data_IF_877183825051
#
_entry.id   IF_877183825051
#
_cell.length_a   1.000
_cell.length_b   1.000
_cell.length_c   1.000
_cell.angle_alpha   90.00
_cell.angle_beta   90.00
_cell.angle_gamma   90.00
#
_symmetry.space_group_name_H-M   'P 1'
#
loop_
_entity.id
_entity.type
_entity.pdbx_description
1 polymer ?
#
# COMPACT_ATOMS: atom_id res chain seq x y z
N UNK A 1 7.81 -7.74 -33.60
CA UNK A 1 8.18 -5.88 -34.55
C UNK A 1 6.65 -5.60 -34.83
N UNK A 2 7.02 -4.02 -34.54
CA UNK A 2 5.82 -2.99 -34.48
C UNK A 2 4.87 -2.98 -33.17
N UNK A 3 4.72 -2.89 -31.64
CA UNK A 3 4.57 -1.26 -31.47
C UNK A 3 2.50 -1.48 -31.42
N UNK A 4 2.58 -1.71 -29.85
CA UNK A 4 1.27 -1.20 -29.39
C UNK A 4 1.56 -0.64 -27.77
N UNK A 5 2.63 -0.04 -27.52
CA UNK A 5 2.83 0.49 -26.41
C UNK A 5 2.45 2.09 -26.36
N UNK A 6 1.28 2.42 -26.33
CA UNK A 6 0.24 3.31 -26.46
C UNK A 6 -0.77 3.74 -26.34
N UNK A 7 -1.06 3.42 -24.46
CA UNK A 7 -2.45 4.05 -23.25
C UNK A 7 -2.21 4.27 -22.16
N UNK A 8 -0.92 4.52 -21.53
CA UNK A 8 -1.08 4.92 -20.35
C UNK A 8 -0.34 6.35 -20.20
N UNK A 9 -0.56 7.41 -20.67
CA UNK A 9 -0.08 8.79 -19.99
C UNK A 9 -1.58 9.81 -20.47
N UNK A 10 -2.34 9.84 -19.25
CA UNK A 10 -3.21 10.79 -19.03
C UNK A 10 -3.19 11.16 -17.28
N UNK A 11 -2.91 12.59 -17.22
CA UNK A 11 -2.40 13.15 -16.04
C UNK A 11 -1.46 12.89 -15.66
N UNK A 12 -0.38 13.61 -15.97
CA UNK A 12 0.64 14.18 -15.65
C UNK A 12 1.12 15.42 -16.91
N UNK A 13 0.59 16.72 -16.46
CA UNK A 13 0.72 17.82 -16.71
C UNK A 13 0.10 18.80 -16.17
N UNK A 14 0.58 19.48 -15.09
CA UNK A 14 0.34 21.09 -15.06
C UNK A 14 1.15 21.56 -13.85
N UNK A 15 1.76 22.49 -13.79
CA UNK A 15 2.37 23.29 -13.00
C UNK A 15 4.10 22.66 -12.44
N UNK A 16 4.88 22.04 -13.22
CA UNK A 16 5.78 21.76 -12.91
C UNK A 16 7.56 22.83 -14.12
N UNK A 17 7.14 23.87 -14.48
CA UNK A 17 7.85 25.13 -14.99
C UNK A 17 7.49 26.56 -14.86
N UNK A 18 8.32 26.62 -13.53
CA UNK A 18 9.00 27.92 -13.13
C UNK A 18 9.33 28.33 -11.94
N UNK A 19 10.56 27.27 -11.66
CA UNK A 19 11.43 28.45 -11.07
C UNK A 19 12.60 27.48 -10.55
N UNK A 20 13.39 27.48 -11.98
CA UNK A 20 14.97 27.20 -11.35
C UNK A 20 15.68 27.36 -12.95
N UNK A 21 15.61 29.07 -12.53
CA UNK A 21 16.86 29.80 -13.02
C UNK A 21 17.06 30.65 -11.47
N UNK A 22 18.34 30.47 -11.12
CA UNK A 22 18.96 31.78 -10.85
C UNK A 22 20.00 31.34 -9.90
N UNK A 23 21.38 31.60 -9.69
CA UNK A 23 22.70 31.24 -8.64
C UNK A 23 23.08 30.44 -7.89
N UNK A 24 24.36 30.17 -8.89
CA UNK A 24 25.62 30.09 -8.49
C UNK A 24 25.98 30.18 -6.95
N UNK A 25 26.70 28.97 -7.16
CA UNK A 25 28.27 28.73 -6.38
C UNK A 25 28.79 29.64 -5.63
N UNK A 26 28.81 29.63 -4.05
CA UNK A 26 28.97 30.16 -3.39
C UNK A 26 29.08 29.33 -2.24
N UNK A 27 30.66 28.48 -1.46
CA UNK A 27 30.64 28.32 -0.29
C UNK A 27 29.96 29.47 0.90
N UNK A 28 29.50 28.84 1.72
CA UNK A 28 28.41 29.81 2.91
C UNK A 28 28.62 28.88 3.82
N UNK A 29 30.05 28.91 4.88
CA UNK A 29 29.76 28.31 6.17
C UNK A 29 28.39 28.25 7.09
N UNK A 30 28.08 26.90 7.24
CA UNK A 30 26.45 27.06 7.68
C UNK A 30 27.15 27.78 9.19
N UNK A 31 26.22 28.98 9.77
CA UNK A 31 26.07 29.29 10.89
C UNK A 31 25.33 28.47 11.62
N UNK A 32 25.51 28.34 12.61
CA UNK A 32 24.50 27.10 13.83
C UNK A 32 23.31 28.52 14.08
N UNK A 33 22.27 28.08 13.47
CA UNK A 33 21.01 28.54 13.53
C UNK A 33 19.62 28.23 13.42
N UNK A 34 18.66 27.35 14.36
CA UNK A 34 18.05 27.18 13.87
C UNK A 34 17.23 25.65 14.33
N UNK A 35 16.69 24.92 15.13
CA UNK A 35 15.48 23.69 15.10
C UNK A 35 15.93 22.54 14.18
N UNK A 36 16.99 22.03 13.05
CA UNK A 36 16.90 21.39 12.62
C UNK A 36 15.84 19.46 13.23
N UNK A 37 15.04 19.69 12.76
CA UNK A 37 14.65 18.07 12.90
C UNK A 37 15.20 17.32 11.85
N UNK A 38 16.49 16.51 12.40
CA UNK A 38 16.79 15.74 11.91
C UNK A 38 15.64 14.41 11.16
N UNK A 39 15.52 14.02 9.95
CA UNK A 39 15.18 12.32 9.78
C UNK A 39 16.03 11.68 9.98
N UNK A 40 16.06 11.11 11.38
CA UNK A 40 17.07 10.10 11.85
C UNK A 40 16.58 8.39 10.91
N UNK A 41 17.64 8.59 9.55
CA UNK A 41 17.32 7.32 8.65
C UNK A 41 17.69 5.78 9.62
N UNK A 42 18.46 6.11 10.71
CA UNK A 42 18.55 4.85 11.91
C UNK A 42 17.76 5.81 13.53
N UNK A 43 16.91 4.84 13.50
CA UNK A 43 16.18 4.77 14.92
C UNK A 43 17.13 4.30 15.85
N UNK A 44 17.73 5.30 16.85
CA UNK A 44 18.60 4.23 17.75
C UNK A 44 17.21 3.81 18.58
N UNK A 45 17.45 2.66 19.68
CA UNK A 45 16.69 2.04 20.88
C UNK A 45 16.24 2.83 21.90
N UNK A 46 17.59 3.61 21.99
CA UNK A 46 17.00 4.74 22.96
C UNK A 46 16.16 5.96 22.42
N UNK A 47 15.76 5.60 21.09
CA UNK A 47 15.14 6.89 20.77
C UNK A 47 13.73 7.32 21.41
N UNK A 48 13.70 8.49 22.23
CA UNK A 48 12.24 8.59 22.59
C UNK A 48 11.71 9.66 21.26
N UNK A 49 10.20 9.17 21.06
CA UNK A 49 9.49 9.81 19.73
C UNK A 49 9.49 11.64 20.21
N UNK A 50 9.37 12.40 19.64
CA UNK A 50 9.05 13.93 19.58
C UNK A 50 8.16 14.77 20.28
N UNK A 51 7.11 12.90 20.16
CA UNK A 51 5.47 13.35 20.47
C UNK A 51 5.14 12.16 21.05
N UNK A 52 4.89 12.74 22.19
CA UNK A 52 4.62 11.91 23.58
C UNK A 52 3.08 11.92 22.68
N UNK A 53 2.36 10.45 23.62
CA UNK A 53 1.14 9.62 23.50
C UNK A 53 0.01 11.02 23.94
N UNK A 54 0.74 11.78 24.95
CA UNK A 54 0.10 12.96 25.53
C UNK A 54 -0.05 13.82 24.32
N UNK A 55 0.43 14.54 23.47
CA UNK A 55 0.26 14.99 22.82
C UNK A 55 -0.78 14.87 21.14
N UNK A 56 -1.84 14.13 21.23
CA UNK A 56 -2.42 13.79 20.63
C UNK A 56 -3.09 14.83 19.62
N UNK A 57 -3.14 15.96 20.52
CA UNK A 57 -4.21 17.04 20.28
C UNK A 57 -3.15 18.06 18.98
N UNK A 58 -2.10 18.04 19.26
CA UNK A 58 -1.55 18.60 18.77
C UNK A 58 -0.88 18.00 17.27
N UNK A 59 -1.21 16.42 17.60
CA UNK A 59 -0.26 15.69 16.40
C UNK A 59 -1.47 16.14 15.36
N UNK A 60 -2.99 15.63 16.02
CA UNK A 60 -4.41 15.61 14.91
C UNK A 60 -4.19 17.34 14.39
N UNK A 61 -4.13 18.45 14.98
CA UNK A 61 -3.89 19.85 14.64
C UNK A 61 -3.22 19.84 13.42
N UNK A 62 -1.95 19.34 13.96
CA UNK A 62 -1.02 19.44 13.02
C UNK A 62 -1.08 18.46 10.92
N UNK A 63 -2.04 17.59 11.35
CA UNK A 63 -2.20 16.88 10.20
C UNK A 63 -3.25 17.59 9.35
N UNK A 64 -4.08 18.00 10.42
CA UNK A 64 -5.18 18.96 9.83
C UNK A 64 -5.25 20.14 9.26
N UNK A 65 -4.02 21.09 9.80
CA UNK A 65 -3.07 22.00 8.83
C UNK A 65 -3.05 22.07 7.83
N UNK A 66 -2.03 20.76 7.95
CA UNK A 66 -1.58 20.41 6.62
C UNK A 66 -2.14 19.96 5.34
N UNK A 67 -3.11 19.02 5.84
CA UNK A 67 -4.45 18.86 4.28
C UNK A 67 -5.29 20.25 3.88
N UNK A 68 -5.64 21.12 4.75
CA UNK A 68 -6.20 22.56 4.75
C UNK A 68 -5.45 23.36 4.12
N UNK A 69 -4.02 23.43 4.42
CA UNK A 69 -3.23 24.30 3.23
C UNK A 69 -2.96 23.63 2.09
N UNK A 70 -3.27 22.50 2.16
CA UNK A 70 -2.66 21.73 0.17
C UNK A 70 -4.25 22.00 -0.54
N UNK A 71 -5.42 21.01 0.14
CA UNK A 71 -6.30 20.95 -0.28
C UNK A 71 -7.91 21.83 0.10
N UNK A 72 -7.56 23.04 0.73
CA UNK A 72 -9.00 23.83 0.96
C UNK A 72 -9.26 24.13 -0.38
N UNK A 73 -10.57 23.82 -1.24
CA UNK A 73 -11.14 24.78 -1.74
C UNK A 73 -11.26 23.75 -3.33
N UNK A 74 -10.32 22.03 -2.77
CA UNK A 74 -10.06 21.15 -3.89
C UNK A 74 -10.38 19.59 -3.17
N UNK A 75 -11.05 18.70 -3.90
CA UNK A 75 -10.91 17.49 -3.91
C UNK A 75 -10.20 16.84 -3.41
N UNK A 76 -10.15 15.64 -2.40
CA UNK A 76 -9.19 15.02 -1.51
C UNK A 76 -8.81 13.84 -2.29
N UNK A 77 -7.42 13.28 -2.35
CA UNK A 77 -7.25 12.24 -2.83
C UNK A 77 -7.46 10.96 -2.67
N UNK A 78 -7.96 10.34 -3.17
CA UNK A 78 -9.04 9.08 -2.85
C UNK A 78 -10.20 8.61 -2.51
N UNK A 79 -10.80 10.25 -2.01
CA UNK A 79 -12.16 10.07 -1.72
C UNK A 79 -12.76 10.87 -2.46
N UNK A 80 -12.30 11.19 -3.25
CA UNK A 80 -12.79 11.69 -4.62
C UNK A 80 -13.87 13.10 -4.49
N UNK A 81 -13.98 13.37 -3.07
CA UNK A 81 -14.88 14.99 -2.42
C UNK A 81 -14.30 15.96 -1.95
N UNK A 82 -14.50 17.03 -2.44
CA UNK A 82 -13.52 18.35 -1.70
C UNK A 82 -13.82 18.17 -0.50
N UNK A 83 -12.81 18.99 -0.05
CA UNK A 83 -12.07 18.68 1.34
C UNK A 83 -13.36 18.68 2.90
N UNK A 84 -14.04 19.67 2.22
CA UNK A 84 -15.01 20.69 2.92
C UNK A 84 -16.09 19.52 3.80
N UNK A 85 -16.49 18.84 2.46
CA UNK A 85 -17.54 17.84 2.19
C UNK A 85 -16.98 16.34 3.56
N UNK A 86 -15.85 16.67 3.69
CA UNK A 86 -15.34 15.12 4.45
C UNK A 86 -14.97 15.30 6.32
N UNK A 87 -15.43 15.16 7.35
CA UNK A 87 -15.08 15.41 8.45
C UNK A 87 -14.04 14.96 8.98
N UNK A 88 -12.54 15.13 8.32
CA UNK A 88 -11.83 14.69 8.84
C UNK A 88 -11.25 14.87 10.03
N UNK A 89 -11.34 15.88 10.66
CA UNK A 89 -11.33 16.47 12.43
C UNK A 89 -11.17 15.12 13.29
N UNK A 90 -12.85 14.37 12.86
CA UNK A 90 -13.35 12.80 13.65
C UNK A 90 -12.52 11.74 13.21
N UNK A 91 -12.22 12.19 12.01
CA UNK A 91 -11.38 10.71 11.36
C UNK A 91 -9.95 10.90 12.00
N UNK A 92 -9.31 11.91 11.73
CA UNK A 92 -7.65 11.66 12.10
C UNK A 92 -7.59 11.69 13.88
N UNK A 93 -8.67 12.82 14.75
CA UNK A 93 -8.45 12.07 15.90
C UNK A 93 -8.93 10.65 16.44
N UNK A 94 -9.68 10.16 15.39
CA UNK A 94 -9.93 8.55 15.58
C UNK A 94 -8.57 7.88 15.52
N UNK A 95 -8.00 8.05 14.54
CA UNK A 95 -6.86 7.07 13.90
C UNK A 95 -5.90 7.94 15.08
N UNK A 96 -4.98 9.11 15.31
CA UNK A 96 -4.33 8.95 15.93
C UNK A 96 -4.41 8.75 17.37
N UNK A 97 -5.41 8.40 18.19
CA UNK A 97 -5.93 7.46 19.22
C UNK A 97 -5.48 6.33 19.39
N UNK A 98 -5.56 5.72 18.12
CA UNK A 98 -5.60 4.34 18.13
C UNK A 98 -4.40 4.38 17.84
N UNK A 99 -3.21 4.56 17.32
CA UNK A 99 -1.96 5.15 17.00
C UNK A 99 -1.13 4.83 18.31
N UNK A 100 -2.09 6.15 19.04
CA UNK A 100 -1.50 5.91 20.38
C UNK A 100 -1.57 4.45 21.21
N UNK A 101 -2.52 4.20 21.05
CA UNK A 101 -3.14 2.92 21.61
C UNK A 101 -2.42 1.56 20.96
N UNK A 102 -2.01 1.23 19.69
CA UNK A 102 -1.03 0.41 19.52
C UNK A 102 0.40 0.71 20.23
N UNK A 103 0.92 2.32 19.89
CA UNK A 103 2.43 2.26 20.49
C UNK A 103 2.12 1.77 21.85
N UNK A 104 1.75 2.05 22.77
CA UNK A 104 1.66 1.99 24.41
C UNK A 104 1.61 0.14 24.59
N UNK A 105 0.77 -0.69 23.43
CA UNK A 105 0.37 -2.15 23.39
C UNK A 105 1.70 -2.81 22.93
N UNK A 106 2.26 -2.25 21.38
CA UNK A 106 3.97 -2.56 21.22
C UNK A 106 4.93 -2.15 21.54
N UNK A 107 5.03 -1.32 22.72
CA UNK A 107 6.13 -0.38 23.12
C UNK A 107 7.37 -1.53 23.45
N UNK A 108 7.04 -2.48 23.62
CA UNK A 108 8.21 -3.65 23.92
C UNK A 108 8.81 -4.20 22.74
N UNK A 109 8.56 -3.91 21.41
CA UNK A 109 9.21 -4.42 20.10
C UNK A 109 9.96 -3.44 19.89
N UNK A 110 9.82 -2.37 19.30
CA UNK A 110 10.81 -1.04 18.85
C UNK A 110 10.32 -0.02 19.31
N UNK A 111 10.95 1.30 19.55
CA UNK A 111 10.49 3.01 19.85
C UNK A 111 9.33 3.16 17.75
N UNK A 112 8.43 3.78 18.26
CA UNK A 112 7.73 4.57 16.93
C UNK A 112 7.29 5.71 17.20
N UNK A 113 7.54 6.26 16.35
CA UNK A 113 7.08 7.76 15.83
C UNK A 113 5.84 7.58 15.77
N UNK A 114 4.24 7.98 16.25
CA UNK A 114 3.08 8.59 16.21
C UNK A 114 3.12 9.11 14.79
N UNK A 115 3.83 10.27 14.75
CA UNK A 115 3.83 10.97 13.12
C UNK A 115 4.08 10.02 11.58
N UNK A 116 5.14 9.55 11.99
CA UNK A 116 5.53 8.49 11.19
C UNK A 116 4.52 7.13 10.64
N UNK A 117 3.50 6.69 11.83
CA UNK A 117 3.10 5.96 11.18
C UNK A 117 1.58 6.67 10.82
N UNK A 118 1.24 8.15 11.33
CA UNK A 118 -0.08 8.77 10.56
C UNK A 118 0.64 8.63 9.13
N UNK A 119 1.77 9.70 8.83
CA UNK A 119 2.67 9.90 7.46
C UNK A 119 3.10 8.32 6.58
N UNK A 120 2.34 7.38 7.35
CA UNK A 120 2.13 6.54 6.46
C UNK A 120 0.61 5.80 5.83
N UNK A 121 -0.20 5.90 6.90
CA UNK A 121 -1.54 6.09 6.54
C UNK A 121 -2.41 6.76 5.67
N UNK A 122 -1.47 7.94 5.31
CA UNK A 122 -2.13 9.49 4.51
C UNK A 122 -1.08 8.82 3.47
N UNK A 123 -0.26 7.74 2.94
CA UNK A 123 0.04 7.95 2.13
C UNK A 123 -0.61 6.67 1.41
N UNK A 124 -1.24 5.62 2.50
CA UNK A 124 -1.79 4.14 2.38
C UNK A 124 -3.28 4.56 1.36
N UNK A 125 -3.85 5.87 2.22
CA UNK A 125 -5.10 5.28 1.96
C UNK A 125 -5.68 7.14 1.97
N UNK A 126 -5.16 8.29 2.19
CA UNK A 126 -5.00 9.31 2.28
C UNK A 126 -6.21 9.28 3.70
N UNK A 127 -6.70 8.69 4.58
CA UNK A 127 -7.58 8.57 6.01
C UNK A 127 -8.80 8.12 5.77
N UNK A 128 -8.89 7.60 4.04
CA UNK A 128 -10.14 6.88 3.74
C UNK A 128 -10.57 5.63 4.32
N UNK A 129 -10.93 5.07 4.87
CA UNK A 129 -11.43 3.99 5.30
C UNK A 129 -12.16 2.92 5.01
N UNK A 130 -12.24 3.44 3.84
CA UNK A 130 -13.46 2.36 2.21
C UNK A 130 -11.87 2.38 1.49
N UNK A 131 -11.12 2.78 1.25
CA UNK A 131 -10.15 2.59 0.57
C UNK A 131 -9.61 1.15 -0.37
N UNK A 132 -9.93 0.70 -1.48
CA UNK A 132 -9.22 -0.56 -1.82
C UNK A 132 -8.89 -0.56 -2.82
N UNK A 133 -7.71 -1.04 -2.73
CA UNK A 133 -6.39 -1.07 -4.10
C UNK A 133 -6.36 -2.12 -4.96
N UNK A 134 -6.23 -2.18 -6.14
CA UNK A 134 -5.77 -2.98 -7.31
C UNK A 134 -5.38 -4.33 -6.80
N UNK A 135 -4.65 -4.19 -5.90
CA UNK A 135 -4.11 -5.58 -5.10
C UNK A 135 -4.72 -6.15 -4.13
N UNK A 136 -5.86 -5.71 -3.54
CA UNK A 136 -6.81 -6.30 -2.88
C UNK A 136 -6.52 -5.92 -1.12
N UNK A 137 -5.47 -4.40 -1.22
CA UNK A 137 -5.36 -3.96 0.25
C UNK A 137 -6.35 -3.22 0.53
N UNK A 138 -7.10 -3.33 1.36
CA UNK A 138 -8.00 -2.64 2.29
C UNK A 138 -8.17 -1.74 3.45
N UNK A 139 -8.66 -0.68 3.20
CA UNK A 139 -9.26 -0.15 4.66
C UNK A 139 -7.76 1.05 4.71
N UNK A 140 -8.09 1.36 5.80
CA UNK A 140 -6.70 2.59 6.43
C UNK A 140 -5.26 2.56 6.20
N UNK A 141 -4.87 1.02 6.49
CA UNK A 141 -3.53 0.88 6.71
C UNK A 141 -3.47 -0.18 5.36
N UNK A 142 -4.24 -0.43 4.42
CA UNK A 142 -4.07 -1.06 3.18
C UNK A 142 -3.69 -2.43 3.33
N UNK A 143 -4.22 -3.45 3.92
CA UNK A 143 -3.46 -4.81 4.13
C UNK A 143 -3.87 -5.51 3.21
N UNK A 144 -3.55 -6.29 2.81
CA UNK A 144 -3.96 -8.00 2.00
C UNK A 144 -4.13 -8.87 2.61
N UNK A 145 -5.11 -9.65 2.19
CA UNK A 145 -5.76 -10.43 2.93
C UNK A 145 -4.83 -11.71 3.85
N UNK A 146 -3.67 -11.98 3.07
CA UNK A 146 -3.04 -13.20 4.09
C UNK A 146 -1.93 -12.37 5.09
N UNK A 147 -1.97 -11.03 4.94
CA UNK A 147 -1.38 -10.39 6.12
C UNK A 147 -2.24 -9.91 7.40
N UNK A 148 -3.45 -9.87 6.67
CA UNK A 148 -4.88 -8.77 7.50
C UNK A 148 -4.82 -10.75 8.18
N UNK A 149 -4.89 -11.82 7.94
CA UNK A 149 -5.42 -12.94 9.08
C UNK A 149 -3.99 -13.65 9.64
N UNK A 150 -2.82 -12.92 9.18
CA UNK A 150 -1.62 -13.04 10.28
C UNK A 150 -2.10 -12.66 11.61
N UNK A 151 -2.42 -11.54 11.58
CA UNK A 151 -2.69 -10.66 12.21
C UNK A 151 -4.03 -10.94 13.19
N UNK A 152 -4.74 -11.77 12.79
CA UNK A 152 -6.24 -11.83 13.67
C UNK A 152 -6.77 -10.69 12.96
N UNK A 153 -6.98 -10.28 11.56
CA UNK A 153 -8.16 -8.97 10.97
C UNK A 153 -9.22 -10.46 10.61
N UNK A 154 -9.98 -10.48 10.67
CA UNK A 154 -11.59 -10.81 10.07
C UNK A 154 -11.57 -10.14 8.56
N UNK A 155 -11.69 -10.84 7.58
CA UNK A 155 -11.80 -10.06 6.27
C UNK A 155 -12.94 -11.09 5.43
N UNK A 156 -13.85 -9.80 4.88
CA UNK A 156 -14.94 -10.43 3.59
C UNK A 156 -13.92 -11.68 3.24
N UNK A 157 -15.63 -13.21 3.06
CA UNK A 157 -14.79 -13.97 2.67
C UNK A 157 -14.34 -14.95 3.55
N UNK A 158 -14.18 -14.63 5.17
CA UNK A 158 -13.44 -15.74 6.14
C UNK A 158 -14.69 -16.56 6.56
N UNK A 159 -15.89 -15.92 6.68
CA UNK A 159 -16.85 -16.57 7.26
C UNK A 159 -18.00 -17.47 6.41
N UNK A 160 -18.39 -18.69 6.68
CA UNK A 160 -19.55 -18.81 5.87
C UNK A 160 -20.95 -18.18 5.57
N UNK A 161 -21.12 -17.28 6.71
CA UNK A 161 -22.13 -15.91 6.24
C UNK A 161 -21.69 -15.02 5.82
N UNK A 162 -20.67 -14.79 5.45
CA UNK A 162 -20.42 -13.51 4.81
C UNK A 162 -21.14 -14.19 2.79
N UNK A 163 -20.98 -15.51 2.50
CA UNK A 163 -21.79 -15.94 1.48
C UNK A 163 -23.28 -16.05 1.64
N UNK A 164 -23.90 -15.40 2.71
CA UNK A 164 -25.32 -15.39 2.46
C UNK A 164 -25.94 -13.97 2.99
N UNK A 165 -27.13 -13.77 3.02
CA UNK A 165 -28.26 -12.56 2.94
C UNK A 165 -27.75 -12.29 4.62
N UNK A 166 -27.78 -11.36 4.69
CA UNK A 166 -27.61 -9.79 4.67
C UNK A 166 -26.94 -9.21 3.47
N UNK A 167 -25.59 -10.10 3.49
CA UNK A 167 -24.45 -9.40 2.37
C UNK A 167 -24.76 -9.17 1.56
N UNK A 168 -24.20 -8.11 0.52
CA UNK A 168 -24.66 -7.89 -0.95
C UNK A 168 -23.63 -8.91 -1.67
N UNK A 169 -24.06 -9.43 -2.89
CA UNK A 169 -23.59 -10.42 -4.04
C UNK A 169 -22.56 -11.58 -3.05
N UNK A 170 -23.26 -12.32 -2.26
CA UNK A 170 -23.01 -13.29 -1.40
C UNK A 170 -21.95 -14.70 -2.16
N UNK A 171 -22.33 -14.65 -3.77
CA UNK A 171 -21.53 -15.61 -4.73
C UNK A 171 -20.59 -15.14 -4.69
N UNK A 172 -20.24 -13.21 -4.38
CA UNK A 172 -19.07 -13.23 -4.63
C UNK A 172 -17.95 -13.36 -3.55
N UNK A 173 -18.13 -13.96 -2.28
CA UNK A 173 -17.69 -13.97 -0.96
C UNK A 173 -16.64 -14.62 -0.84
N UNK A 174 -16.20 -15.81 -1.87
CA UNK A 174 -15.49 -16.98 -2.09
C UNK A 174 -14.11 -16.51 -3.03
N UNK A 175 -14.32 -15.21 -3.65
CA UNK A 175 -13.68 -15.11 -4.75
C UNK A 175 -11.84 -14.23 -4.35
N UNK A 176 -11.36 -13.56 -3.21
CA UNK A 176 -10.89 -13.93 -2.55
C UNK A 176 -9.80 -14.83 -2.46
N UNK A 177 -10.34 -16.01 -2.23
CA UNK A 177 -9.99 -17.42 -2.02
C UNK A 177 -9.11 -18.12 -3.47
N UNK A 178 -10.64 -17.63 -4.40
CA UNK A 178 -10.37 -18.32 -5.68
C UNK A 178 -8.66 -17.35 -6.30
N UNK A 179 -9.09 -16.02 -5.99
CA UNK A 179 -7.81 -14.91 -6.26
C UNK A 179 -6.59 -15.75 -6.10
N UNK A 180 -6.18 -15.92 -4.79
CA UNK A 180 -5.37 -16.42 -4.18
C UNK A 180 -4.39 -17.70 -4.85
N UNK A 181 -5.18 -18.63 -4.69
CA UNK A 181 -5.59 -19.83 -4.97
C UNK A 181 -4.58 -19.74 -6.65
N UNK A 182 -5.48 -19.08 -7.84
CA UNK A 182 -5.30 -18.89 -8.94
C UNK A 182 -4.17 -18.08 -9.56
N UNK A 183 -3.30 -16.99 -8.37
CA UNK A 183 -2.13 -16.89 -8.30
C UNK A 183 -1.03 -18.04 -8.17
N UNK A 184 -1.13 -18.44 -7.14
CA UNK A 184 -0.43 -19.64 -6.62
C UNK A 184 -0.04 -19.99 -7.96
N UNK A 185 -1.33 -21.36 -8.09
CA UNK A 185 -1.51 -22.11 -9.30
C UNK A 185 -0.77 -21.38 -11.03
N UNK A 186 -0.97 -19.98 -11.26
CA UNK A 186 0.14 -19.49 -12.06
C UNK A 186 1.53 -19.27 -11.62
N UNK A 187 2.12 -18.89 -10.51
CA UNK A 187 3.40 -19.24 -10.19
C UNK A 187 3.81 -20.78 -10.23
N UNK A 188 3.40 -21.81 -10.04
CA UNK A 188 3.59 -22.92 -10.55
C UNK A 188 3.69 -23.23 -11.37
N UNK A 189 2.68 -23.05 -12.70
CA UNK A 189 3.01 -23.10 -13.84
C UNK A 189 4.23 -22.33 -14.71
N UNK A 190 4.28 -21.25 -13.79
CA UNK A 190 5.39 -20.97 -14.51
C UNK A 190 6.94 -21.31 -14.13
N UNK A 191 6.58 -21.79 -13.14
CA UNK A 191 8.26 -22.41 -12.33
C UNK A 191 8.44 -23.86 -12.88
N UNK A 192 7.66 -25.02 -13.33
CA UNK A 192 7.27 -26.44 -13.54
C UNK A 192 6.75 -26.16 -15.05
N UNK A 193 6.23 -25.37 -15.74
CA UNK A 193 5.59 -25.81 -17.30
C UNK A 193 6.24 -24.74 -18.21
N UNK A 194 7.37 -23.87 -17.46
CA UNK A 194 8.36 -23.00 -18.74
C UNK A 194 8.63 -24.27 -19.45
N UNK A 195 8.90 -24.23 -20.96
CA UNK A 195 9.14 -24.50 -21.80
C UNK A 195 10.87 -24.35 -21.58
N UNK A 196 11.87 -25.67 -21.31
CA UNK A 196 13.28 -25.25 -21.46
C UNK A 196 13.97 -24.36 -22.02
N UNK A 197 13.61 -23.89 -23.69
CA UNK A 197 14.38 -22.96 -24.06
C UNK A 197 12.95 -22.06 -25.00
N UNK A 198 12.56 -20.87 -24.19
CA UNK A 198 11.60 -19.85 -24.42
C UNK A 198 11.72 -19.60 -26.32
N UNK A 199 10.73 -19.45 -26.72
CA UNK A 199 10.40 -19.40 -28.28
C UNK A 199 11.47 -17.88 -28.28
N UNK A 200 12.06 -17.55 -28.78
CA UNK A 200 12.28 -16.18 -28.91
C UNK A 200 11.97 -16.01 -30.98
N UNK A 201 11.23 -14.12 -30.80
CA UNK A 201 11.30 -13.78 -32.21
C UNK A 201 12.30 -14.38 -33.22
N UNK A 202 13.48 -14.17 -32.64
CA UNK A 202 14.66 -14.39 -33.67
C UNK A 202 15.07 -15.80 -33.56
N UNK A 203 14.55 -16.96 -32.72
CA UNK A 203 14.96 -18.13 -32.61
C UNK A 203 13.53 -18.79 -33.41
N UNK A 204 12.41 -18.21 -33.44
CA UNK A 204 11.04 -18.74 -34.20
C UNK A 204 11.60 -18.14 -35.97
N UNK A 205 12.23 -16.63 -36.36
CA UNK A 205 12.56 -16.54 -37.93
C UNK A 205 13.49 -17.63 -38.40
N UNK A 206 14.64 -18.07 -37.43
CA UNK A 206 15.77 -18.59 -38.02
C UNK A 206 14.83 -19.77 -38.67
N UNK A 207 13.78 -20.32 -37.43
CA UNK A 207 13.27 -21.92 -37.98
C UNK A 207 12.15 -22.04 -39.17
N UNK A 208 11.54 -20.50 -39.32
CA UNK A 208 10.81 -20.56 -40.69
C UNK A 208 11.69 -20.41 -41.91
N UNK A 209 12.96 -19.90 -41.79
CA UNK A 209 13.98 -19.54 -42.64
C UNK A 209 14.02 -21.03 -43.40
N UNK A 210 14.58 -21.91 -42.27
CA UNK A 210 14.87 -22.98 -42.68
C UNK A 210 14.29 -24.26 -42.79
N UNK A 211 12.73 -23.56 -42.88
CA UNK A 211 11.98 -24.72 -43.77
C UNK A 211 11.63 -26.34 -42.81
N UNK A 212 12.07 -26.83 -42.03
CA UNK A 212 12.01 -27.93 -41.43
C UNK A 212 10.79 -27.68 -40.33
N UNK A 213 9.69 -27.99 -40.99
CA UNK A 213 8.34 -27.99 -40.40
C UNK A 213 7.84 -28.58 -39.29
N UNK A 214 8.67 -29.92 -39.17
CA UNK A 214 8.04 -30.94 -38.27
C UNK A 214 8.07 -30.90 -36.80
N UNK A 215 9.09 -31.14 -36.81
CA UNK A 215 9.63 -31.06 -35.14
C UNK A 215 9.88 -30.00 -34.74
N UNK A 216 9.54 -28.72 -35.81
CA UNK A 216 9.11 -27.53 -35.09
C UNK A 216 7.43 -27.03 -34.96
N UNK A 217 6.35 -27.58 -35.21
CA UNK A 217 5.55 -27.47 -35.30
C UNK A 217 4.96 -28.25 -33.99
N UNK A 218 5.46 -29.09 -33.12
CA UNK A 218 5.11 -29.55 -32.04
C UNK A 218 5.85 -28.91 -31.21
N UNK A 219 7.29 -27.96 -31.04
CA UNK A 219 7.68 -27.25 -30.67
C UNK A 219 6.82 -25.81 -30.13
N UNK A 220 6.55 -25.21 -31.30
CA UNK A 220 5.69 -24.34 -31.25
C UNK A 220 4.40 -24.28 -30.72
N UNK A 221 3.37 -25.14 -30.58
CA UNK A 221 2.58 -25.96 -30.15
C UNK A 221 2.39 -25.88 -28.89
N UNK A 222 3.32 -26.77 -28.34
CA UNK A 222 3.77 -26.62 -26.85
C UNK A 222 3.82 -25.02 -26.41
N UNK A 223 4.54 -24.24 -26.91
CA UNK A 223 4.55 -22.75 -26.56
C UNK A 223 3.58 -22.47 -26.80
N UNK A 224 2.85 -22.48 -27.77
CA UNK A 224 1.29 -21.72 -27.74
C UNK A 224 0.27 -22.55 -26.90
N UNK A 225 0.48 -23.02 -26.55
CA UNK A 225 -0.29 -23.92 -25.53
C UNK A 225 0.04 -23.22 -23.77
N UNK A 226 1.19 -23.22 -23.39
CA UNK A 226 1.59 -22.89 -22.24
C UNK A 226 0.87 -21.06 -22.48
N UNK A 227 1.12 -20.21 -23.36
CA UNK A 227 1.18 -19.09 -23.47
C UNK A 227 -0.37 -18.64 -23.17
N UNK A 228 -1.10 -19.58 -23.69
CA UNK A 228 -2.45 -19.69 -23.83
C UNK A 228 -2.97 -19.82 -22.33
N UNK A 229 -2.33 -21.19 -21.91
CA UNK A 229 -2.95 -21.18 -20.29
C UNK A 229 -2.45 -19.99 -19.70
N UNK A 230 -1.16 -19.24 -19.90
CA UNK A 230 -1.07 -18.45 -19.17
C UNK A 230 -2.15 -17.01 -19.09
N UNK A 231 -2.43 -16.65 -20.41
CA UNK A 231 -3.46 -15.93 -20.72
C UNK A 231 -4.38 -16.55 -19.98
N UNK A 232 -4.98 -17.57 -20.04
CA UNK A 232 -5.91 -18.10 -19.68
C UNK A 232 -6.24 -17.79 -17.90
N UNK A 233 -5.74 -17.99 -17.34
CA UNK A 233 -4.77 -17.97 -15.98
C UNK A 233 -5.40 -16.42 -15.39
N UNK A 234 -4.43 -15.55 -16.42
CA UNK A 234 -4.52 -14.00 -15.66
C UNK A 234 -5.86 -14.04 -15.97
N UNK A 235 -6.58 -14.03 -17.17
CA UNK A 235 -8.00 -13.89 -17.26
C UNK A 235 -8.99 -13.97 -15.86
N UNK A 236 -8.67 -15.51 -15.49
CA UNK A 236 -9.50 -15.51 -13.83
C UNK A 236 -8.88 -15.07 -13.03
N UNK A 237 -7.70 -14.57 -12.81
CA UNK A 237 -7.09 -13.80 -11.55
C UNK A 237 -7.63 -12.60 -11.62
N UNK A 238 -8.12 -11.70 -12.93
CA UNK A 238 -8.44 -10.67 -13.26
C UNK A 238 -9.55 -10.26 -12.83
N UNK A 239 -10.72 -11.61 -13.12
CA UNK A 239 -12.40 -12.33 -13.00
C UNK A 239 -12.21 -12.13 -11.50
N UNK A 240 -11.72 -12.90 -10.74
CA UNK A 240 -11.73 -13.28 -9.54
C UNK A 240 -11.33 -12.30 -8.58
N UNK A 241 -10.77 -11.39 -8.95
CA UNK A 241 -10.39 -9.98 -8.05
C UNK A 241 -10.92 -9.08 -8.08
N UNK A 242 -11.79 -8.84 -9.57
CA UNK A 242 -12.49 -7.55 -9.79
C UNK A 242 -14.38 -7.86 -9.38
N UNK A 243 -14.76 -9.28 -8.94
CA UNK A 243 -15.79 -9.72 -8.44
C UNK A 243 -15.46 -9.67 -6.81
N UNK A 244 -14.62 -10.12 -6.19
CA UNK A 244 -14.39 -9.67 -4.96
C UNK A 244 -14.23 -8.44 -4.71
N UNK A 245 -13.68 -7.41 -5.37
CA UNK A 245 -13.19 -6.04 -4.92
C UNK A 245 -15.12 -5.33 -4.82
N UNK A 246 -15.76 -5.65 -6.48
CA UNK A 246 -16.99 -5.60 -6.17
C UNK A 246 -18.04 -6.10 -5.09
N UNK A 247 -17.68 -7.13 -4.96
CA UNK A 247 -18.40 -7.71 -3.52
C UNK A 247 -18.01 -6.39 -2.06
N UNK A 248 -16.70 -6.38 -1.83
CA UNK A 248 -16.19 -5.50 -0.75
C UNK A 248 -17.16 -3.99 -1.24
N UNK A 249 -16.96 -3.45 -2.50
CA UNK A 249 -17.73 -2.30 -2.61
C UNK A 249 -19.08 -1.95 -2.49
N UNK A 250 -20.06 -3.30 -2.67
CA UNK A 250 -21.08 -3.13 -2.90
C UNK A 250 -21.82 -3.07 -1.26
N UNK A 251 -21.07 -4.18 -0.58
CA UNK A 251 -21.21 -4.00 0.97
C UNK A 251 -21.08 -2.63 1.93
N UNK A 252 -20.13 -1.99 1.66
CA UNK A 252 -19.49 -0.50 2.12
C UNK A 252 -21.06 0.08 1.88
N UNK A 253 -21.77 0.34 0.55
CA UNK A 253 -23.10 1.27 0.17
C UNK A 253 -23.83 0.74 0.95
N UNK A 254 -24.60 1.73 2.02
CA UNK A 254 -26.26 0.90 2.73
C UNK A 254 -27.34 0.88 1.16
N UNK A 255 -28.20 1.09 1.90
CA UNK A 255 -29.24 0.60 1.02
C UNK A 255 -29.80 2.09 0.55
N UNK A 256 -29.72 3.10 1.23
CA UNK A 256 -29.69 4.55 0.48
C UNK A 256 -28.94 4.94 -0.68
N UNK A 257 -27.72 4.13 -0.91
CA UNK A 257 -26.89 4.61 -1.85
C UNK A 257 -25.56 5.01 -1.48
N UNK A 258 -25.69 5.68 -0.34
CA UNK A 258 -24.59 6.06 0.34
C UNK A 258 -23.85 5.08 0.77
N UNK A 259 -22.29 5.44 0.88
CA UNK A 259 -21.05 4.73 1.79
C UNK A 259 -22.02 4.68 3.21
N UNK A 260 -21.71 3.49 4.13
CA UNK A 260 -22.16 3.08 5.23
C UNK A 260 -20.81 3.93 6.41
N UNK A 261 -21.56 4.75 7.69
CA UNK A 261 -20.89 5.50 8.22
C UNK A 261 -20.26 4.39 9.07
N UNK A 262 -18.76 5.08 9.02
CA UNK A 262 -17.72 4.03 9.92
C UNK A 262 -18.48 4.19 11.29
N UNK A 263 -18.70 5.07 11.64
CA UNK A 263 -18.82 5.76 13.00
C UNK A 263 -20.07 5.11 13.65
N UNK A 264 -21.37 4.40 12.98
CA UNK A 264 -22.01 3.89 13.48
C UNK A 264 -22.80 2.35 12.73
N UNK A 265 -21.89 1.97 11.74
CA UNK A 265 -22.03 0.84 11.39
C UNK A 265 -20.80 -0.21 11.80
N UNK A 266 -20.12 0.63 12.88
CA UNK A 266 -19.14 -0.32 13.57
C UNK A 266 -19.29 -1.67 13.81
N UNK A 267 -20.42 -2.35 14.11
CA UNK A 267 -20.67 -3.51 14.64
C UNK A 267 -20.93 -4.46 12.65
N UNK A 268 -21.30 -3.74 11.89
CA UNK A 268 -21.04 -4.58 10.50
C UNK A 268 -19.64 -4.89 10.13
N UNK A 269 -18.85 -3.85 10.09
CA UNK A 269 -17.55 -3.62 9.90
C UNK A 269 -16.68 -4.94 11.00
N UNK A 270 -16.99 -5.33 11.71
CA UNK A 270 -16.80 -5.91 13.17
C UNK A 270 -17.02 -7.41 12.37
N UNK A 271 -18.15 -7.50 11.73
CA UNK A 271 -18.86 -8.75 11.70
C UNK A 271 -18.47 -9.31 9.93
N UNK A 272 -17.92 -7.94 9.28
CA UNK A 272 -18.29 -8.29 7.63
C UNK A 272 -16.47 -8.37 7.02
N UNK A 273 -15.61 -6.98 7.69
CA UNK A 273 -14.42 -6.99 7.23
C UNK A 273 -13.67 -5.87 8.04
N UNK A 274 -13.09 -6.53 9.39
CA UNK A 274 -12.52 -5.63 9.94
C UNK A 274 -11.28 -4.45 9.74
N UNK A 275 -10.78 -5.27 8.53
CA UNK A 275 -9.66 -3.68 8.10
C UNK A 275 -10.34 -2.27 7.85
N UNK A 276 -11.58 -2.31 7.52
CA UNK A 276 -12.64 -1.21 7.28
C UNK A 276 -12.47 -0.49 9.20
N UNK A 277 -12.13 -0.80 10.00
CA UNK A 277 -12.45 -0.61 11.55
C UNK A 277 -11.13 0.31 11.28
N UNK A 278 -10.81 0.99 13.39
CA UNK A 278 -9.59 1.64 13.19
C UNK A 278 -8.87 0.64 14.24
N UNK A 279 -9.41 -0.11 15.11
CA UNK A 279 -8.53 -0.45 16.68
C UNK A 279 -7.62 -1.75 15.48
N UNK A 280 -8.12 -2.61 14.80
CA UNK A 280 -7.44 -3.84 14.62
C UNK A 280 -6.50 -3.69 13.39
N UNK A 281 -6.58 -2.53 12.55
CA UNK A 281 -5.80 -2.66 11.40
C UNK A 281 -4.81 -1.94 12.03
N UNK A 282 -4.86 -0.86 12.60
CA UNK A 282 -4.27 0.61 13.10
C UNK A 282 -3.23 -0.17 14.10
N UNK A 283 -3.61 -1.34 14.84
CA UNK A 283 -2.66 -1.89 16.80
C UNK A 283 -1.98 -3.11 15.32
N UNK A 284 -2.34 -3.65 14.31
CA UNK A 284 -1.36 -4.67 13.71
C UNK A 284 -0.50 -3.88 12.68
N UNK A 285 -0.78 -2.46 12.04
CA UNK A 285 0.14 -1.53 11.66
C UNK A 285 1.45 -1.25 12.41
N UNK A 286 0.80 -0.78 13.49
CA UNK A 286 1.48 -0.30 14.56
C UNK A 286 2.96 -1.61 14.82
N UNK A 287 2.47 -2.74 15.04
CA UNK A 287 2.85 -4.19 15.30
C UNK A 287 4.13 -4.80 14.10
N UNK A 288 3.35 -4.19 13.14
CA UNK A 288 4.35 -4.36 11.79
C UNK A 288 5.70 -3.77 11.43
N UNK A 289 5.54 -2.07 12.30
CA UNK A 289 6.09 -0.81 11.52
C UNK A 289 7.43 -1.10 12.95
N UNK A 290 7.17 -2.23 14.25
CA UNK A 290 7.90 -1.95 15.35
C UNK A 290 8.80 -3.46 15.02
N UNK A 291 7.59 -4.44 14.65
CA UNK A 291 8.70 -5.65 14.09
C UNK A 291 9.42 -5.32 12.63
N UNK A 292 9.31 -4.71 11.75
CA UNK A 292 10.17 -3.85 10.61
C UNK A 292 11.50 -3.18 10.99
N UNK A 293 10.97 -2.11 11.82
CA UNK A 293 12.12 -1.52 12.57
C UNK A 293 13.33 -2.44 13.27
N UNK A 294 12.99 -2.71 14.26
CA UNK A 294 13.64 -4.41 15.03
C UNK A 294 14.47 -4.90 13.97
N UNK A 295 13.58 -5.29 12.74
CA UNK A 295 14.80 -6.49 12.13
C UNK A 295 15.11 -5.52 11.13
N UNK A 296 15.51 -4.44 10.73
CA UNK A 296 16.16 -3.62 9.83
C UNK A 296 17.04 -2.54 11.10
N UNK A 297 17.51 -3.16 12.24
CA UNK A 297 18.33 -2.26 13.61
C UNK A 297 17.97 -1.08 13.14
N UNK A 298 16.84 -0.16 13.71
CA UNK A 298 16.44 0.95 13.30
C UNK A 298 16.04 1.61 12.14
N UNK A 299 16.47 1.01 10.31
CA UNK A 299 16.42 1.48 9.05
C UNK A 299 14.52 1.98 9.18
N UNK A 300 14.76 3.10 8.81
CA UNK A 300 13.13 3.65 9.04
C UNK A 300 12.59 3.70 7.56
N UNK A 301 13.40 3.79 6.24
CA UNK A 301 13.30 3.73 4.75
C UNK A 301 13.15 2.22 4.38
N UNK A 302 14.32 1.34 4.85
CA UNK A 302 13.93 0.23 4.44
C UNK A 302 12.82 -0.90 5.16
N UNK A 303 12.25 0.17 6.56
CA UNK A 303 11.70 -0.85 7.40
C UNK A 303 9.86 -0.64 6.64
N UNK A 304 9.61 0.89 6.32
CA UNK A 304 8.80 1.51 5.24
C UNK A 304 8.64 0.60 4.24
N UNK A 305 9.64 0.57 3.39
CA UNK A 305 9.81 -0.14 1.94
C UNK A 305 9.19 -1.90 2.36
N UNK A 306 9.20 -2.08 3.68
CA UNK A 306 9.11 -3.55 3.77
C UNK A 306 7.87 -3.69 3.95
N UNK A 307 6.75 -2.57 4.85
CA UNK A 307 5.81 -2.24 4.62
C UNK A 307 4.91 -2.49 3.45
N UNK A 308 5.18 -1.58 2.25
CA UNK A 308 4.95 -1.50 1.23
C UNK A 308 5.12 -2.52 0.08
N UNK A 309 6.33 -2.48 0.00
CA UNK A 309 6.75 -3.94 -0.90
C UNK A 309 7.01 -5.13 -0.52
N UNK A 310 7.03 -5.58 0.78
CA UNK A 310 7.21 -6.89 1.80
C UNK A 310 8.79 -7.20 2.34
N UNK A 311 8.61 -7.68 3.38
CA UNK A 311 9.99 -7.64 4.24
C UNK A 311 11.39 -8.26 3.37
N UNK A 312 10.87 -9.37 2.63
CA UNK A 312 12.28 -9.94 1.88
C UNK A 312 12.51 -9.25 0.93
N UNK A 313 12.13 -8.24 0.28
CA UNK A 313 12.70 -7.53 -1.30
C UNK A 313 13.57 -6.26 -0.13
N UNK A 314 13.62 -6.06 1.05
CA UNK A 314 14.03 -4.95 1.85
C UNK A 314 15.35 -5.89 2.35
N UNK A 315 15.73 -7.47 2.04
CA UNK A 315 17.02 -8.38 2.44
C UNK A 315 18.31 -7.55 1.92
N UNK A 316 19.61 -7.57 2.54
CA UNK A 316 20.72 -6.98 1.92
C UNK A 316 21.89 -8.08 2.23
N UNK A 317 23.03 -8.22 2.19
CA UNK A 317 24.03 -8.88 2.33
C UNK A 317 25.22 -8.45 2.39
N UNK A 318 26.57 -8.83 3.38
CA UNK A 318 27.39 -8.51 3.80
C UNK A 318 27.15 -7.88 4.99
N UNK A 319 27.88 -6.28 4.94
CA UNK A 319 27.60 -5.15 6.12
C UNK A 319 26.56 -4.55 6.25
N UNK A 320 25.50 -4.80 5.12
CA UNK A 320 24.36 -4.07 5.43
C UNK A 320 22.91 -5.09 5.25
N UNK A 321 23.05 -6.18 5.56
CA UNK A 321 21.98 -7.01 6.02
C UNK A 321 21.17 -7.03 7.33
N UNK A 322 22.12 -6.34 8.27
CA UNK A 322 21.44 -5.61 8.89
C UNK A 322 19.85 -4.57 9.37
N UNK A 323 20.85 -4.16 8.55
CA UNK A 323 19.85 -2.39 8.23
C UNK A 323 19.15 -2.57 6.74
N UNK A 324 19.50 -3.82 5.83
CA UNK A 324 18.43 -4.13 4.64
C UNK A 324 18.61 -2.77 3.80
N UNK A 325 17.90 -2.55 2.68
CA UNK A 325 18.05 -2.29 1.40
C UNK A 325 16.29 -1.95 1.13
N UNK A 326 16.47 -0.48 0.44
CA UNK A 326 15.29 -0.04 -0.49
C UNK A 326 15.13 -0.74 -1.82
N UNK A 327 13.99 -1.56 -2.09
CA UNK A 327 13.90 -1.89 -3.13
C UNK A 327 13.93 -1.17 -4.58
N UNK A 328 14.12 -1.54 -6.04
CA UNK A 328 14.43 -0.57 -7.05
C UNK A 328 13.16 -0.89 -7.78
N UNK A 329 12.14 -0.44 -6.92
CA UNK A 329 10.51 -0.72 -7.24
C UNK A 329 10.17 0.87 -7.41
N UNK A 330 9.95 0.93 -8.71
CA UNK A 330 9.20 2.42 -8.52
C UNK A 330 8.29 2.76 -7.62
N UNK A 331 7.07 2.62 -7.38
CA UNK A 331 5.88 2.51 -6.87
C UNK A 331 6.25 2.51 -5.20
N UNK A 332 7.45 1.45 -4.68
CA UNK A 332 8.41 1.87 -3.57
C UNK A 332 8.88 3.08 -2.94
N UNK A 333 9.64 3.64 -4.00
CA UNK A 333 10.32 4.79 -4.13
C UNK A 333 9.84 5.86 -4.02
N UNK A 334 8.33 5.86 -4.79
CA UNK A 334 7.20 7.18 -4.82
C UNK A 334 6.42 6.88 -3.47
N UNK A 335 6.12 5.91 -2.98
CA UNK A 335 5.65 5.53 -1.37
C UNK A 335 6.51 6.33 -0.38
N UNK A 336 7.66 6.01 -0.56
CA UNK A 336 8.79 6.32 0.78
C UNK A 336 9.04 7.92 0.26
N UNK A 337 9.04 8.22 -0.95
CA UNK A 337 8.66 9.83 -1.20
C UNK A 337 7.48 10.43 -0.83
N UNK A 338 6.70 10.43 -0.33
CA UNK A 338 5.48 10.67 0.10
C UNK A 338 5.08 10.63 1.50
N UNK A 339 5.56 9.24 2.46
CA UNK A 339 5.57 9.60 3.62
C UNK A 339 6.95 10.39 4.15
N UNK A 340 7.73 10.12 3.04
CA UNK A 340 9.16 11.21 4.13
C UNK A 340 8.42 12.67 3.76
N UNK A 341 7.78 13.09 3.17
CA UNK A 341 7.18 14.90 2.87
C UNK A 341 6.04 15.02 3.93
N UNK A 342 5.26 13.59 3.87
CA UNK A 342 3.98 14.20 4.58
C UNK A 342 4.65 13.99 6.17
N UNK A 343 5.33 13.08 6.46
CA UNK A 343 6.09 12.87 8.18
C UNK A 343 6.73 14.30 8.90
N UNK A 344 7.80 15.14 7.15
CA UNK A 344 7.96 16.22 7.47
C UNK A 344 6.85 17.34 7.86
N UNK A 345 6.01 17.64 6.47
CA UNK A 345 4.80 18.27 6.93
C UNK A 345 4.13 18.19 8.26
N UNK A 346 3.93 17.30 8.34
CA UNK A 346 3.24 16.94 10.28
C UNK A 346 3.89 17.88 11.12
N UNK A 347 5.15 16.85 11.56
CA UNK A 347 6.47 17.12 12.61
C UNK A 347 6.65 19.33 12.52
N UNK A 348 6.72 19.94 11.13
CA UNK A 348 6.89 20.67 11.28
C UNK A 348 5.50 21.67 11.66
N UNK A 349 4.52 21.12 12.05
CA UNK A 349 3.16 22.05 12.45
C UNK A 349 2.89 21.66 13.60
N UNK A 350 3.49 20.70 14.38
CA UNK A 350 3.41 20.94 16.17
C UNK A 350 4.08 21.91 16.67
N UNK A 351 2.37 22.08 17.73
CA UNK A 351 3.28 23.18 18.22
C UNK A 351 2.23 24.83 17.25
N UNK A 352 2.34 24.33 16.50
CA UNK A 352 0.95 25.89 15.32
C UNK A 352 -0.23 25.60 15.89
#
# INVERSE_FOLDING_TARGET
MSLNSSKRNFLKTAAFSALLQMSGIRGVYAEKSGTASPIHVIIPKEYEPPVEPADQQGLTQAVLLYISDCYRGKKLPVWGRPFEDVNLEKRITNIVYWIASGIKEHRNIYPIDPAWVVAQIMAESFFYEFAISKSLAVGLCQFILPTAREYGILCAGDRPEHGKAPYSNPESAGKAEEYYRLKKELQDCKENDAPENMLTIESALKIIAKGDCSTQKEYAGKHLNYLNRLHESDQKILTARDQYRTYLQQNIIAESGQEKDIFKDTDFFREFDERFTYKKPISAMVQMLAKGLKSKNGNILASAAGYNAGLSRTEDSGPYKPYGKIPAISETATYLSHVLVNHYEIIKRIGE
#
